data_IF_958208135869
#
_entry.id   IF_958208135869
#
_cell.length_a   1.000
_cell.length_b   1.000
_cell.length_c   1.000
_cell.angle_alpha   90.00
_cell.angle_beta   90.00
_cell.angle_gamma   90.00
#
_symmetry.space_group_name_H-M   'P 1'
#
loop_
_entity.id
_entity.type
_entity.pdbx_description
1 polymer ?
#
# COMPACT_ATOMS: atom_id res chain seq x y z
N UNK A 1 15.23 41.63 -13.94
CA UNK A 1 14.49 41.96 -12.60
C UNK A 1 13.87 40.90 -12.45
N UNK A 2 14.02 39.74 -12.62
CA UNK A 2 13.81 38.69 -11.35
C UNK A 2 14.81 37.79 -10.81
N UNK A 3 15.07 37.69 -9.86
CA UNK A 3 15.93 37.60 -8.67
C UNK A 3 15.20 36.83 -7.39
N UNK A 4 13.99 36.66 -7.46
CA UNK A 4 12.83 36.30 -6.30
C UNK A 4 12.52 34.43 -6.58
N UNK A 5 12.83 34.43 -7.63
CA UNK A 5 12.26 32.87 -7.81
C UNK A 5 13.08 31.88 -7.64
N UNK A 6 13.97 32.05 -7.07
CA UNK A 6 15.32 31.26 -6.78
C UNK A 6 15.29 30.27 -4.95
N UNK A 7 14.34 30.49 -4.09
CA UNK A 7 14.49 30.36 -2.89
C UNK A 7 13.72 29.69 -2.17
N UNK A 8 12.86 29.27 -2.75
CA UNK A 8 11.89 28.55 -2.27
C UNK A 8 10.94 27.49 -2.88
N UNK A 9 11.07 26.12 -2.81
CA UNK A 9 10.55 25.02 -3.76
C UNK A 9 8.78 25.19 -3.62
N UNK A 10 8.54 25.50 -5.08
CA UNK A 10 6.97 25.98 -5.25
C UNK A 10 6.48 24.13 -5.06
N UNK A 11 5.55 24.55 -4.16
CA UNK A 11 4.60 22.86 -4.60
C UNK A 11 4.37 22.26 -5.86
N UNK A 12 4.36 21.18 -6.22
CA UNK A 12 3.63 21.08 -7.65
C UNK A 12 2.46 20.80 -7.52
N UNK A 13 1.24 21.81 -8.19
CA UNK A 13 -0.25 22.16 -8.03
C UNK A 13 -0.92 20.66 -9.12
N UNK A 14 -0.33 21.07 -10.04
CA UNK A 14 -1.28 20.20 -11.34
C UNK A 14 -0.07 18.27 -11.26
N UNK A 15 -0.81 17.69 -11.57
CA UNK A 15 -0.05 15.99 -12.02
C UNK A 15 0.99 16.58 -12.73
N UNK A 16 0.54 17.21 -13.82
CA UNK A 16 2.14 17.31 -14.83
C UNK A 16 3.31 17.74 -14.08
N UNK A 17 2.66 18.86 -13.18
CA UNK A 17 3.81 19.48 -12.23
C UNK A 17 4.52 18.27 -11.13
N UNK A 18 3.74 17.73 -10.84
CA UNK A 18 4.27 16.23 -9.87
C UNK A 18 5.22 14.98 -10.41
N UNK A 19 4.56 14.94 -11.83
CA UNK A 19 5.65 14.35 -12.59
C UNK A 19 6.69 14.52 -13.16
N UNK A 20 6.85 15.52 -13.62
CA UNK A 20 8.20 16.40 -13.36
C UNK A 20 9.41 16.81 -11.97
N UNK A 21 8.44 17.22 -11.23
CA UNK A 21 9.11 16.88 -10.23
C UNK A 21 9.57 15.67 -9.51
N UNK A 22 8.88 14.64 -9.94
CA UNK A 22 9.33 13.18 -9.63
C UNK A 22 10.46 12.68 -10.72
N UNK A 23 10.55 13.39 -12.44
CA UNK A 23 11.76 12.88 -12.83
C UNK A 23 13.02 13.78 -12.41
N UNK A 24 12.71 15.28 -12.57
CA UNK A 24 13.63 15.83 -11.60
C UNK A 24 14.40 15.40 -10.14
N UNK A 25 13.68 14.87 -9.64
CA UNK A 25 14.11 14.57 -7.59
C UNK A 25 14.45 12.51 -8.21
N UNK A 26 14.74 12.34 -9.30
CA UNK A 26 14.72 10.39 -9.30
C UNK A 26 16.10 10.16 -8.90
N UNK A 27 16.70 10.79 -9.34
CA UNK A 27 19.13 10.27 -8.64
C UNK A 27 18.87 10.19 -7.27
N UNK A 28 18.38 11.66 -6.54
CA UNK A 28 18.66 12.15 -5.37
C UNK A 28 17.32 10.93 -4.38
N UNK A 29 16.34 10.39 -4.62
CA UNK A 29 15.62 9.54 -4.44
C UNK A 29 16.04 8.46 -4.31
N UNK A 30 16.56 7.78 -6.07
CA UNK A 30 16.82 6.43 -5.79
C UNK A 30 17.75 5.91 -4.84
N UNK A 31 18.93 7.12 -5.06
CA UNK A 31 19.99 7.23 -4.11
C UNK A 31 20.07 6.97 -2.51
N UNK A 32 19.19 7.98 -2.28
CA UNK A 32 19.15 7.93 -0.63
C UNK A 32 18.10 6.60 -0.07
N UNK A 33 17.40 5.71 -1.00
CA UNK A 33 16.29 4.77 -0.77
C UNK A 33 17.37 3.44 -0.78
N UNK A 34 18.26 3.91 -1.87
CA UNK A 34 19.58 2.59 -2.32
C UNK A 34 20.71 2.16 -0.83
N UNK A 35 20.92 3.94 -0.03
CA UNK A 35 21.70 3.46 0.74
C UNK A 35 21.36 3.23 1.75
N UNK A 36 19.95 3.72 2.36
CA UNK A 36 19.06 2.80 3.25
C UNK A 36 18.86 1.10 2.91
N UNK A 37 18.76 1.11 1.54
CA UNK A 37 18.20 -0.65 2.03
C UNK A 37 19.73 -1.68 1.33
N UNK A 38 20.62 -0.88 1.31
CA UNK A 38 22.05 -1.40 0.81
C UNK A 38 23.11 -1.69 2.21
N UNK A 39 22.47 -0.64 3.55
CA UNK A 39 22.51 -0.74 5.27
C UNK A 39 22.45 -1.73 5.92
N UNK A 40 21.62 -3.01 5.39
CA UNK A 40 21.74 -4.06 5.77
C UNK A 40 21.17 -5.29 5.22
N UNK A 41 21.07 -6.73 5.32
CA UNK A 41 20.92 -7.94 4.41
C UNK A 41 19.33 -8.01 4.90
N UNK A 42 18.38 -7.51 5.19
CA UNK A 42 16.54 -7.80 5.51
C UNK A 42 16.52 -7.89 4.45
N UNK A 43 15.11 -8.35 4.33
CA UNK A 43 13.90 -8.29 3.40
C UNK A 43 13.32 -6.90 3.06
N UNK A 44 13.61 -6.39 1.93
CA UNK A 44 12.79 -5.38 1.43
C UNK A 44 12.03 -5.85 0.27
N UNK A 45 10.60 -4.82 0.49
CA UNK A 45 10.16 -4.35 -0.76
C UNK A 45 10.39 -2.88 -1.10
N UNK A 46 10.34 -2.52 -2.04
CA UNK A 46 10.83 -1.35 -2.39
C UNK A 46 9.82 -0.75 -3.93
N UNK A 47 8.49 -0.18 -3.60
CA UNK A 47 7.91 0.31 -4.57
C UNK A 47 8.14 1.44 -5.16
N UNK A 48 7.68 1.58 -6.72
CA UNK A 48 7.75 2.48 -7.32
C UNK A 48 6.90 2.45 -8.50
N UNK A 49 6.55 4.37 -8.83
CA UNK A 49 5.63 4.52 -9.77
C UNK A 49 5.98 4.77 -10.85
N UNK A 50 7.15 5.20 -11.74
CA UNK A 50 7.83 4.98 -13.19
C UNK A 50 8.76 3.90 -13.01
N UNK A 51 8.77 3.87 -14.57
CA UNK A 51 9.28 2.48 -15.05
C UNK A 51 11.09 3.01 -14.67
N UNK A 52 11.13 4.22 -14.74
CA UNK A 52 12.78 4.69 -14.62
C UNK A 52 13.34 4.13 -13.43
N UNK A 53 11.90 4.54 -12.20
CA UNK A 53 12.75 4.20 -11.25
C UNK A 53 12.66 3.00 -10.70
N UNK A 54 11.55 2.48 -11.35
CA UNK A 54 11.82 0.75 -10.70
C UNK A 54 13.61 0.48 -11.89
N UNK A 55 13.62 0.70 -12.70
CA UNK A 55 14.96 0.18 -13.42
C UNK A 55 16.12 1.02 -12.63
N UNK A 56 16.25 1.81 -11.89
CA UNK A 56 16.96 2.89 -11.66
C UNK A 56 17.65 2.17 -9.96
N UNK A 57 16.53 1.92 -9.55
CA UNK A 57 16.33 1.15 -8.26
C UNK A 57 17.12 -0.07 -7.98
N UNK A 58 16.42 -0.67 -8.99
CA UNK A 58 16.98 -1.95 -9.54
C UNK A 58 18.47 -2.17 -9.48
N UNK A 59 18.80 -1.62 -10.38
CA UNK A 59 20.64 -1.41 -10.62
C UNK A 59 21.19 -0.84 -9.40
N UNK A 60 20.91 0.03 -8.78
CA UNK A 60 21.53 0.51 -7.11
C UNK A 60 21.48 -0.56 -6.14
N UNK A 61 20.62 -1.26 -5.86
CA UNK A 61 20.33 -2.02 -4.82
C UNK A 61 20.86 -3.28 -4.99
N UNK A 62 21.92 -3.95 -4.17
CA UNK A 62 22.57 -4.92 -4.05
C UNK A 62 21.45 -6.08 -4.23
N UNK A 63 21.45 -6.90 -5.16
CA UNK A 63 20.51 -8.16 -4.94
C UNK A 63 19.12 -7.81 -5.25
N UNK A 64 18.83 -6.78 -6.08
CA UNK A 64 17.54 -6.42 -5.99
C UNK A 64 17.01 -7.16 -7.38
N UNK A 65 15.72 -7.54 -6.97
CA UNK A 65 15.17 -8.25 -8.68
C UNK A 65 13.90 -7.35 -8.98
N UNK A 66 13.69 -6.77 -10.14
CA UNK A 66 12.43 -6.14 -10.55
C UNK A 66 11.09 -7.15 -11.23
N UNK A 67 10.31 -6.70 -10.74
CA UNK A 67 9.04 -7.07 -11.32
C UNK A 67 8.13 -5.85 -12.11
N UNK A 68 8.24 -6.28 -13.70
CA UNK A 68 7.48 -5.23 -14.26
C UNK A 68 6.37 -5.10 -14.81
N UNK A 69 5.51 -4.38 -15.31
CA UNK A 69 4.30 -4.81 -15.92
C UNK A 69 4.67 -5.65 -17.26
N UNK A 70 5.73 -5.40 -18.15
CA UNK A 70 6.18 -6.40 -19.29
C UNK A 70 6.72 -7.69 -18.99
N UNK A 71 7.18 -7.98 -17.94
CA UNK A 71 7.54 -9.53 -17.84
C UNK A 71 6.65 -10.49 -18.23
N UNK A 72 6.49 -11.55 -18.49
CA UNK A 72 5.54 -12.14 -18.64
C UNK A 72 5.31 -13.02 -17.60
N UNK A 73 3.61 -13.90 -17.56
CA UNK A 73 3.49 -14.33 -15.74
C UNK A 73 3.79 -15.22 -15.24
N UNK A 74 4.86 -15.98 -15.87
CA UNK A 74 5.34 -16.94 -15.36
C UNK A 74 6.37 -16.75 -14.99
N UNK A 75 7.31 -15.62 -15.24
CA UNK A 75 8.29 -14.76 -15.09
C UNK A 75 8.01 -14.26 -13.46
N UNK A 76 6.83 -13.58 -13.67
CA UNK A 76 6.41 -12.74 -12.24
C UNK A 76 5.66 -13.57 -11.35
N UNK A 77 5.09 -14.76 -11.45
CA UNK A 77 4.85 -15.89 -10.74
C UNK A 77 6.11 -16.18 -9.75
N UNK A 78 7.23 -16.26 -10.63
CA UNK A 78 8.40 -17.34 -10.10
C UNK A 78 9.32 -16.57 -8.94
N UNK A 79 9.02 -15.17 -9.60
CA UNK A 79 9.81 -13.62 -9.10
C UNK A 79 8.78 -13.65 -7.72
N UNK A 80 7.67 -13.42 -7.67
CA UNK A 80 6.64 -13.40 -6.60
C UNK A 80 7.15 -13.98 -5.54
N UNK A 81 7.31 -15.91 -6.00
CA UNK A 81 7.53 -17.04 -5.09
C UNK A 81 8.78 -17.16 -4.97
N UNK A 82 9.37 -16.65 -5.15
CA UNK A 82 10.90 -16.16 -4.66
C UNK A 82 10.96 -15.42 -3.93
N UNK A 83 10.54 -14.92 -4.04
CA UNK A 83 10.45 -13.20 -2.67
C UNK A 83 9.55 -14.07 -1.37
N UNK A 84 8.55 -14.68 -1.62
CA UNK A 84 7.73 -14.79 -0.46
C UNK A 84 8.34 -15.97 0.09
N UNK A 85 8.97 -17.00 0.15
CA UNK A 85 10.28 -17.65 0.13
C UNK A 85 11.51 -17.18 1.12
N UNK A 86 11.71 -15.93 0.35
CA UNK A 86 13.08 -15.12 1.09
C UNK A 86 14.13 -15.62 0.06
N UNK A 87 14.19 -16.29 -1.59
CA UNK A 87 15.04 -16.27 -2.13
C UNK A 87 15.67 -15.28 -3.00
N UNK A 88 14.67 -13.91 -2.61
CA UNK A 88 14.93 -12.51 -3.18
C UNK A 88 15.25 -12.27 -2.11
N UNK A 89 16.11 -11.04 -1.45
CA UNK A 89 16.36 -9.76 -0.40
C UNK A 89 15.55 -8.76 -0.94
N UNK A 90 15.30 -8.31 -2.18
CA UNK A 90 14.81 -6.94 -2.36
C UNK A 90 14.29 -7.10 -3.65
N UNK A 91 12.79 -7.31 -3.61
CA UNK A 91 11.36 -6.92 -4.69
C UNK A 91 11.64 -5.38 -4.88
N UNK A 92 11.59 -5.09 -6.05
CA UNK A 92 11.18 -3.77 -6.44
C UNK A 92 9.72 -4.12 -7.58
N UNK A 93 9.39 -3.35 -7.53
CA UNK A 93 7.71 -3.08 -8.13
C UNK A 93 6.88 -1.91 -8.12
N UNK A 94 5.74 -1.80 -8.90
CA UNK A 94 4.70 -1.32 -8.32
C UNK A 94 3.49 -1.53 -7.65
N UNK A 95 2.63 -0.83 -7.11
CA UNK A 95 1.78 -1.45 -6.36
C UNK A 95 0.48 -2.07 -7.21
N UNK A 96 0.21 -1.72 -8.35
CA UNK A 96 -0.61 -1.75 -9.79
C UNK A 96 -0.13 -3.31 -9.74
N UNK A 97 1.13 -3.68 -9.79
CA UNK A 97 1.87 -4.99 -10.74
C UNK A 97 1.09 -5.80 -9.79
N UNK A 98 2.09 -5.93 -8.47
CA UNK A 98 1.82 -6.91 -7.66
C UNK A 98 0.68 -7.15 -6.99
N UNK A 99 -0.40 -7.11 -7.61
CA UNK A 99 -1.84 -7.13 -7.25
C UNK A 99 -1.98 -8.10 -6.13
N UNK A 100 -3.26 -8.66 -6.44
CA UNK A 100 -3.99 -9.31 -4.94
C UNK A 100 -3.72 -10.28 -4.96
N UNK A 101 -3.35 -10.84 -3.16
CA UNK A 101 -3.33 -12.07 -2.75
C UNK A 101 -2.07 -12.56 -2.07
N UNK A 102 -0.71 -12.33 -2.29
CA UNK A 102 0.42 -12.17 -2.01
C UNK A 102 0.60 -11.51 -0.33
N UNK A 103 1.16 -12.65 0.21
CA UNK A 103 1.68 -12.55 1.40
C UNK A 103 3.24 -12.53 1.61
N UNK A 104 3.67 -11.28 2.46
CA UNK A 104 5.08 -11.21 2.82
C UNK A 104 5.13 -11.08 4.11
N UNK A 105 4.93 -11.69 5.11
CA UNK A 105 4.98 -11.66 6.47
C UNK A 105 6.76 -12.08 6.88
N UNK A 106 7.25 -12.47 6.08
CA UNK A 106 8.60 -12.23 6.28
C UNK A 106 9.57 -11.14 6.15
N UNK A 107 8.55 -10.06 5.35
CA UNK A 107 9.18 -8.88 4.89
C UNK A 107 8.21 -8.40 6.36
N UNK A 108 9.51 -6.99 6.57
CA UNK A 108 9.09 -6.08 8.08
C UNK A 108 9.37 -4.94 7.30
N UNK A 109 10.06 -4.49 6.35
CA UNK A 109 10.70 -3.39 5.50
C UNK A 109 10.33 -3.04 4.22
N UNK A 110 9.78 -1.65 3.93
CA UNK A 110 9.02 -1.24 3.15
C UNK A 110 9.34 -0.02 2.71
N UNK A 111 9.96 0.39 1.38
CA UNK A 111 10.51 2.01 1.17
C UNK A 111 9.59 2.26 -0.27
N UNK A 112 9.00 3.33 -0.58
CA UNK A 112 8.07 3.64 -1.26
C UNK A 112 8.88 4.83 -2.11
N UNK A 113 9.70 4.94 -3.75
CA UNK A 113 10.22 5.83 -4.31
C UNK A 113 9.50 6.72 -5.03
N UNK A 114 8.73 8.15 -5.01
CA UNK A 114 6.96 8.66 -5.41
C UNK A 114 6.12 7.45 -5.06
N UNK A 115 5.49 8.40 -4.73
CA UNK A 115 4.04 8.34 -4.33
C UNK A 115 2.44 8.78 -4.94
N UNK A 116 1.57 7.97 -5.59
CA UNK A 116 1.13 8.44 -5.95
C UNK A 116 -0.30 9.01 -4.98
N UNK A 117 -1.01 10.23 -5.81
CA UNK A 117 -2.46 10.63 -4.44
C UNK A 117 -3.46 9.24 -4.06
N UNK A 118 -3.03 8.07 -4.42
CA UNK A 118 -4.15 6.94 -4.28
C UNK A 118 -3.85 6.22 -2.77
N UNK A 119 -4.30 6.63 -1.84
CA UNK A 119 -4.28 6.27 -0.66
C UNK A 119 -4.77 4.78 -0.69
N UNK A 120 -5.61 4.01 -1.41
CA UNK A 120 -5.78 3.19 -1.86
C UNK A 120 -4.52 1.98 -2.20
N UNK A 121 -4.00 2.48 -3.33
CA UNK A 121 -2.75 1.56 -3.73
C UNK A 121 -1.69 1.69 -2.43
N UNK A 122 -1.54 2.59 -1.86
CA UNK A 122 -0.16 2.78 -0.40
C UNK A 122 -0.58 2.00 -0.03
N UNK A 123 -1.82 1.98 0.61
CA UNK A 123 -2.57 1.30 1.98
C UNK A 123 -2.59 -0.43 1.23
N UNK A 124 -2.89 -0.91 0.33
CA UNK A 124 -2.69 -2.07 -0.42
C UNK A 124 -1.58 -3.07 -0.53
N UNK A 125 -0.55 -1.87 -0.65
CA UNK A 125 0.65 -2.19 -0.74
C UNK A 125 1.41 -2.46 0.53
N UNK A 126 1.24 -1.36 1.16
CA UNK A 126 1.25 -1.97 3.11
C UNK A 126 0.89 -3.33 3.55
N UNK A 127 -0.31 -3.28 3.31
CA UNK A 127 -0.95 -4.82 3.96
C UNK A 127 -0.54 -5.97 3.40
N UNK A 128 0.44 -5.91 2.39
CA UNK A 128 1.54 -7.27 1.66
C UNK A 128 2.35 -7.61 3.09
N UNK A 129 2.86 -6.86 3.83
CA UNK A 129 3.74 -7.10 4.96
C UNK A 129 3.26 -7.14 6.25
N UNK A 130 1.97 -6.06 6.01
CA UNK A 130 1.10 -5.60 7.72
C UNK A 130 0.45 -6.75 7.28
N UNK A 131 -0.04 -7.57 7.87
CA UNK A 131 -1.03 -8.70 7.68
C UNK A 131 -1.30 -9.24 9.03
N UNK A 132 -2.31 -10.09 9.43
CA UNK A 132 -2.08 -10.75 10.45
C UNK A 132 -1.32 -11.97 10.31
N UNK A 133 -0.34 -12.35 11.29
CA UNK A 133 0.71 -13.33 11.63
C UNK A 133 1.95 -12.60 11.16
N UNK A 134 1.99 -11.36 11.34
CA UNK A 134 3.28 -10.34 11.20
C UNK A 134 3.62 -10.08 12.63
N UNK A 135 4.98 -10.66 13.23
CA UNK A 135 5.25 -10.19 14.43
C UNK A 135 6.18 -9.16 14.66
N UNK A 136 6.51 -8.82 13.76
CA UNK A 136 7.68 -7.31 13.76
C UNK A 136 6.67 -6.07 13.39
N UNK A 137 7.20 -4.95 13.99
CA UNK A 137 6.76 -3.56 13.04
C UNK A 137 7.26 -3.26 11.99
N UNK A 138 5.88 -3.27 11.11
CA UNK A 138 6.36 -2.61 9.58
C UNK A 138 6.58 -1.35 9.69
N UNK A 139 7.98 -1.18 8.43
CA UNK A 139 8.69 -0.28 8.65
C UNK A 139 8.28 0.60 7.31
N UNK A 140 7.93 1.71 7.45
CA UNK A 140 7.82 2.13 5.78
C UNK A 140 8.30 3.25 5.76
N UNK A 141 8.58 3.48 4.72
CA UNK A 141 9.75 4.80 4.21
C UNK A 141 9.37 5.12 2.86
N UNK A 142 9.30 6.74 3.20
CA UNK A 142 8.75 7.10 1.93
C UNK A 142 9.43 8.09 1.57
N UNK A 143 10.13 8.02 0.23
CA UNK A 143 11.27 9.33 -0.28
C UNK A 143 10.28 9.94 -1.64
N UNK A 144 10.21 11.17 -0.94
CA UNK A 144 9.50 12.07 -1.61
C UNK A 144 10.64 13.02 -2.17
N UNK A 145 10.14 14.16 -3.10
CA UNK A 145 10.74 15.42 -2.97
C UNK A 145 10.12 16.36 -1.88
N UNK A 146 10.96 17.43 -2.08
CA UNK A 146 10.16 18.73 -1.50
C UNK A 146 8.87 19.36 -2.11
N UNK A 147 8.56 19.59 -3.39
CA UNK A 147 7.68 19.50 -4.58
C UNK A 147 6.46 18.24 -4.26
N UNK A 148 6.76 17.38 -3.33
CA UNK A 148 5.48 16.31 -3.50
C UNK A 148 5.17 16.40 -1.84
N UNK A 149 5.24 17.54 -1.28
CA UNK A 149 5.14 17.54 0.12
C UNK A 149 3.47 17.52 0.44
N UNK A 150 2.79 17.99 -0.79
CA UNK A 150 1.53 18.04 -0.67
C UNK A 150 0.61 16.49 -0.65
N UNK A 151 1.07 15.71 -1.12
CA UNK A 151 0.78 14.32 -1.44
C UNK A 151 1.13 13.35 -0.12
N UNK A 152 2.39 14.13 0.03
CA UNK A 152 2.85 13.19 1.39
C UNK A 152 2.15 13.35 2.55
N UNK A 153 1.69 14.28 3.03
CA UNK A 153 0.50 15.40 3.60
C UNK A 153 -0.51 14.73 3.92
N UNK A 154 -1.77 14.41 2.17
CA UNK A 154 -3.00 14.25 2.06
C UNK A 154 -2.79 12.61 2.80
N UNK A 155 -1.18 11.93 2.40
CA UNK A 155 -1.61 10.14 2.29
C UNK A 155 -1.72 10.22 4.11
N UNK A 156 -0.56 11.07 4.64
CA UNK A 156 -0.67 10.60 6.42
C UNK A 156 -2.29 11.13 7.65
N UNK A 157 -2.39 12.54 6.28
CA UNK A 157 -3.93 12.63 7.15
C UNK A 157 -4.97 11.43 6.61
N UNK A 158 -5.46 11.14 5.57
CA UNK A 158 -6.42 9.58 5.23
C UNK A 158 -5.50 8.41 6.05
N UNK A 159 -4.18 8.53 6.11
CA UNK A 159 -4.15 7.18 7.03
C UNK A 159 -4.54 7.34 8.42
N UNK A 160 -4.71 8.59 8.82
CA UNK A 160 -5.17 8.62 10.56
C UNK A 160 -6.85 8.87 10.11
N UNK A 161 -7.04 9.30 9.33
CA UNK A 161 -9.26 9.24 8.99
C UNK A 161 -9.23 7.91 8.92
N UNK A 162 -8.49 6.90 8.42
CA UNK A 162 -8.60 5.83 8.32
C UNK A 162 -8.55 4.73 9.60
N UNK A 163 -7.55 5.36 10.32
CA UNK A 163 -7.34 4.69 11.62
C UNK A 163 -8.34 4.86 12.38
N UNK A 164 -8.71 6.43 12.65
CA UNK A 164 -9.72 7.02 13.47
C UNK A 164 -10.90 5.61 13.68
N UNK A 165 -11.42 6.14 11.95
CA UNK A 165 -12.37 5.05 11.73
C UNK A 165 -12.30 3.99 12.14
N UNK A 166 -11.16 3.05 12.31
CA UNK A 166 -10.95 1.17 12.33
C UNK A 166 -11.53 1.58 13.60
N UNK A 167 -10.42 2.29 14.81
CA UNK A 167 -10.36 2.09 16.21
C UNK A 167 -12.72 2.59 16.51
N UNK A 168 -13.07 3.18 16.21
CA UNK A 168 -14.42 3.85 15.89
C UNK A 168 -14.80 2.32 16.03
N UNK A 169 -15.43 1.71 14.75
CA UNK A 169 -16.02 0.71 14.28
C UNK A 169 -15.53 -0.27 15.47
N UNK A 170 -14.48 -1.08 15.32
CA UNK A 170 -14.11 -1.52 16.93
C UNK A 170 -14.58 -1.35 18.13
N UNK A 171 -14.61 0.01 18.66
CA UNK A 171 -15.00 0.11 20.05
C UNK A 171 -16.71 -0.08 19.83
N UNK A 172 -17.76 0.15 18.91
CA UNK A 172 -18.80 0.22 18.72
C UNK A 172 -19.42 -1.28 18.44
N UNK A 173 -18.88 -1.59 17.95
CA UNK A 173 -18.78 -3.64 17.73
C UNK A 173 -18.22 -4.32 19.04
N UNK A 174 -17.45 -3.94 19.82
CA UNK A 174 -16.99 -4.35 21.14
C UNK A 174 -18.15 -4.29 21.63
N UNK A 175 -19.02 -2.94 22.41
CA UNK A 175 -20.39 -2.65 22.51
C UNK A 175 -21.32 -3.32 22.55
N UNK A 176 -21.25 -3.71 21.04
CA UNK A 176 -22.68 -4.58 20.73
C UNK A 176 -22.61 -6.07 20.92
N UNK A 177 -21.31 -6.22 20.99
CA UNK A 177 -20.93 -7.70 21.81
C UNK A 177 -21.12 -7.84 23.09
N UNK A 178 -20.55 -7.04 23.63
CA UNK A 178 -20.98 -7.19 25.02
C UNK A 178 -22.27 -6.96 25.26
N UNK A 179 -23.24 -6.26 24.68
CA UNK A 179 -25.01 -6.13 25.36
C UNK A 179 -25.45 -7.32 24.59
N UNK A 180 -25.28 -8.16 23.66
CA UNK A 180 -25.62 -9.46 23.46
C UNK A 180 -25.09 -10.31 24.38
N UNK A 181 -23.69 -10.65 24.30
CA UNK A 181 -23.41 -11.70 25.53
C UNK A 181 -24.04 -11.40 27.08
N UNK A 182 -23.77 -10.12 27.73
CA UNK A 182 -24.65 -9.57 28.63
C UNK A 182 -26.07 -9.67 28.92
N UNK A 183 -26.84 -10.50 27.68
CA UNK A 183 -28.67 -10.30 27.40
C UNK A 183 -29.12 -9.41 27.28
N UNK A 184 -28.72 -7.94 27.63
CA UNK A 184 -29.32 -7.06 27.11
C UNK A 184 -30.58 -7.16 26.03
N UNK A 185 -31.18 -7.17 26.04
CA UNK A 185 -32.27 -7.55 24.63
C UNK A 185 -32.11 -6.45 23.47
N UNK A 186 -31.84 -6.62 22.86
CA UNK A 186 -32.00 -6.23 21.28
C UNK A 186 -33.55 -6.30 21.32
N UNK A 187 -33.97 -4.81 21.01
CA UNK A 187 -35.61 -4.78 20.66
C UNK A 187 -35.43 -5.43 18.83
N UNK A 188 -35.57 -7.18 18.95
CA UNK A 188 -35.63 -7.39 17.65
C UNK A 188 -37.11 -7.00 17.35
N UNK A 189 -36.95 -6.27 16.28
CA UNK A 189 -37.67 -5.74 15.61
C UNK A 189 -38.50 -6.78 14.57
N UNK A 190 -39.74 -7.25 14.79
CA UNK A 190 -40.33 -8.21 14.45
C UNK A 190 -40.38 -7.76 12.87
N UNK A 191 -39.92 -8.95 11.63
CA UNK A 191 -39.71 -9.13 10.78
C UNK A 191 -40.91 -9.22 9.95
N UNK A 192 -42.27 -8.37 9.80
CA UNK A 192 -43.57 -8.79 9.35
C UNK A 192 -43.13 -8.95 7.45
N UNK A 193 -43.11 -9.48 7.10
CA UNK A 193 -42.85 -9.86 5.22
C UNK A 193 -44.14 -9.22 5.02
N UNK A 194 -43.99 -8.37 3.55
CA UNK A 194 -44.20 -7.63 3.23
C UNK A 194 -45.29 -8.41 2.19
N UNK A 195 -44.70 -9.78 1.82
CA UNK A 195 -44.90 -10.66 0.95
C UNK A 195 -44.47 -11.93 1.15
N UNK A 196 -45.68 -13.11 1.26
CA UNK A 196 -45.51 -14.05 1.57
C UNK A 196 -44.19 -14.99 0.66
N UNK A 197 -43.20 -15.67 1.05
CA UNK A 197 -42.24 -16.23 0.47
C UNK A 197 -42.91 -17.75 -0.65
N UNK A 198 -43.03 -17.62 -1.42
CA UNK A 198 -43.60 -18.78 -2.25
C UNK A 198 -42.23 -19.44 -3.05
N UNK A 199 -42.30 -20.89 -2.13
CA UNK A 199 -41.38 -21.80 -2.68
C UNK A 199 -41.65 -21.90 -4.54
N UNK A 200 -40.48 -21.61 -5.13
CA UNK A 200 -40.55 -21.98 -6.59
C UNK A 200 -40.95 -23.28 -6.92
N UNK A 201 -41.01 -23.43 -7.94
CA UNK A 201 -42.39 -25.07 -8.50
C UNK A 201 -40.77 -25.94 -8.68
N UNK A 202 -40.10 -25.54 -8.90
CA UNK A 202 -38.77 -26.66 -8.77
C UNK A 202 -38.33 -26.52 -8.04
N UNK A 203 -38.36 -26.26 -6.43
CA UNK A 203 -38.23 -26.99 -5.42
C UNK A 203 -39.56 -27.42 -4.54
N UNK A 204 -40.73 -27.47 -4.78
CA UNK A 204 -41.86 -28.59 -4.65
C UNK A 204 -41.06 -29.68 -5.22
N UNK A 205 -40.32 -30.98 -4.09
CA UNK A 205 -40.10 -32.13 -4.68
C UNK A 205 -41.51 -32.82 -5.04
N UNK A 206 -41.37 -33.94 -6.05
CA UNK A 206 -41.77 -34.85 -6.86
C UNK A 206 -42.43 -35.15 -5.24
#
# INVERSE_FOLDING_TARGET
HDLAHGLFAQEAQTLMDRRDARRKSLVERVRACADLVNANDEPWVVWCDLNAEGDALTAAIRGAVQIAGADDADVKERRLTDFAHGRIRVLVSKPSICGFGLNWQHCARMAFVGVTDSFEAYYQAVRRCWRFGQRRPVDVHVFASNQEGAVVANLRRKEQDARAMAEAMAAETIAAVRAEVLGRNKETNPYEPAALMRVPSWMEAA
#
